data_IF_974722775904
#
_entry.id   IF_974722775904
#
_cell.length_a   1.000
_cell.length_b   1.000
_cell.length_c   1.000
_cell.angle_alpha   90.00
_cell.angle_beta   90.00
_cell.angle_gamma   90.00
#
_symmetry.space_group_name_H-M   'P 1'
#
loop_
_entity.id
_entity.type
_entity.pdbx_description
1 polymer ?
#
# COMPACT_ATOMS: atom_id res chain seq x y z
N UNK A 1 10.12 -18.45 -10.45
CA UNK A 1 9.62 -18.04 -11.37
C UNK A 1 9.24 -17.66 -12.38
N UNK A 2 8.90 -17.75 -13.48
CA UNK A 2 9.71 -17.13 -15.35
C UNK A 2 8.64 -15.88 -15.57
N UNK A 3 9.58 -15.20 -14.92
CA UNK A 3 9.18 -13.35 -14.81
C UNK A 3 8.62 -12.80 -16.12
N UNK A 4 8.95 -13.89 -17.62
CA UNK A 4 8.54 -13.43 -19.15
C UNK A 4 6.93 -14.26 -19.31
N UNK A 5 6.65 -15.82 -18.64
CA UNK A 5 5.81 -16.88 -18.78
C UNK A 5 5.00 -16.61 -18.15
N UNK A 6 4.81 -15.39 -17.43
CA UNK A 6 3.43 -15.82 -16.13
C UNK A 6 2.08 -15.01 -17.26
N UNK A 7 1.19 -15.12 -16.36
CA UNK A 7 -0.05 -15.02 -17.48
C UNK A 7 -0.10 -13.74 -17.60
N UNK A 8 0.59 -12.58 -16.45
CA UNK A 8 1.08 -10.94 -17.05
C UNK A 8 2.46 -10.78 -16.53
N UNK A 9 3.20 -11.03 -18.14
CA UNK A 9 4.68 -10.66 -17.67
C UNK A 9 4.61 -8.87 -17.37
N UNK A 10 5.80 -9.04 -16.89
CA UNK A 10 6.29 -7.96 -15.85
C UNK A 10 6.18 -7.06 -16.96
N UNK A 11 6.29 -7.19 -18.69
CA UNK A 11 6.32 -5.73 -19.33
C UNK A 11 5.09 -5.54 -20.03
N UNK A 12 4.09 -6.02 -20.02
CA UNK A 12 2.48 -5.77 -19.70
C UNK A 12 1.72 -4.75 -18.42
N UNK A 13 2.69 -5.59 -17.13
CA UNK A 13 2.01 -4.85 -15.97
C UNK A 13 2.37 -3.77 -16.15
N UNK A 14 3.77 -3.19 -16.44
CA UNK A 14 4.45 -2.14 -16.25
C UNK A 14 3.64 -1.52 -17.01
N UNK A 15 3.37 -2.06 -18.56
CA UNK A 15 3.25 -0.75 -20.03
C UNK A 15 1.49 -0.20 -19.02
N UNK A 16 0.72 -1.54 -18.99
CA UNK A 16 -0.71 -0.99 -18.02
C UNK A 16 -0.28 0.12 -17.03
N UNK A 17 0.18 -0.30 -16.08
CA UNK A 17 0.36 0.85 -14.64
C UNK A 17 0.94 1.93 -16.03
N UNK A 18 2.03 1.92 -16.81
CA UNK A 18 2.47 3.40 -17.12
C UNK A 18 0.99 4.31 -17.67
N UNK A 19 0.42 3.34 -18.36
CA UNK A 19 -0.88 3.58 -19.02
C UNK A 19 -2.12 4.71 -18.25
N UNK A 20 -1.77 3.38 -17.25
CA UNK A 20 -3.01 4.12 -16.22
C UNK A 20 -2.70 5.22 -15.26
N UNK A 21 -1.14 5.53 -14.85
CA UNK A 21 -0.64 6.92 -14.52
C UNK A 21 -1.04 7.86 -15.43
N UNK A 22 -0.60 7.89 -17.10
CA UNK A 22 -0.50 8.51 -17.67
C UNK A 22 -1.97 9.16 -18.10
N UNK A 23 -3.12 8.81 -17.99
CA UNK A 23 -4.24 8.55 -18.28
C UNK A 23 -5.04 9.41 -16.99
N UNK A 24 -4.47 9.07 -15.89
CA UNK A 24 -4.83 9.91 -14.37
C UNK A 24 -4.50 11.11 -14.63
N UNK A 25 -2.84 11.15 -15.19
CA UNK A 25 -2.29 13.00 -15.38
C UNK A 25 -3.08 13.48 -16.34
N UNK A 26 -3.57 12.84 -17.52
CA UNK A 26 -4.31 13.49 -18.92
C UNK A 26 -5.79 13.71 -18.48
N UNK A 27 -6.69 13.04 -17.52
CA UNK A 27 -7.82 13.49 -17.21
C UNK A 27 -8.17 14.49 -16.25
N UNK A 28 -7.14 14.50 -15.15
CA UNK A 28 -7.34 15.12 -14.10
C UNK A 28 -6.10 16.24 -13.80
N UNK A 29 -4.91 16.42 -14.51
CA UNK A 29 -3.68 17.11 -14.08
C UNK A 29 -3.41 17.18 -13.40
N UNK A 30 -3.29 16.26 -12.38
CA UNK A 30 -2.62 16.02 -11.34
C UNK A 30 -2.24 14.27 -10.98
N UNK A 31 -1.02 14.38 -10.44
CA UNK A 31 -0.85 12.69 -10.15
C UNK A 31 -1.33 11.93 -9.32
N UNK A 32 -1.58 10.74 -9.86
CA UNK A 32 -2.29 9.51 -8.87
C UNK A 32 -1.98 9.54 -7.51
N UNK A 33 -1.91 10.71 -6.59
CA UNK A 33 -0.98 10.71 -5.01
C UNK A 33 -2.53 10.53 -4.53
N UNK A 34 -1.91 9.37 -3.59
CA UNK A 34 -3.19 8.89 -2.94
C UNK A 34 -2.63 9.62 -1.34
N UNK A 35 -2.15 10.69 -1.02
CA UNK A 35 -1.76 10.64 0.56
C UNK A 35 -2.94 11.77 0.97
N UNK A 36 -3.40 12.81 -0.25
CA UNK A 36 -4.27 13.78 -0.06
C UNK A 36 -5.87 12.57 0.11
N UNK A 37 -6.16 11.74 -0.52
CA UNK A 37 -6.99 11.06 0.11
C UNK A 37 -7.17 10.40 1.55
N UNK A 38 -5.71 9.83 1.98
CA UNK A 38 -5.82 9.60 2.93
C UNK A 38 -6.06 10.61 3.84
N UNK A 39 -5.52 11.60 3.71
CA UNK A 39 -5.94 12.47 4.66
C UNK A 39 -7.07 12.80 4.78
N UNK A 40 -7.99 13.42 3.84
CA UNK A 40 -9.42 13.75 3.65
C UNK A 40 -10.17 13.17 3.81
N UNK A 41 -9.74 11.70 4.32
CA UNK A 41 -10.41 10.49 5.04
C UNK A 41 -10.34 10.47 6.57
N UNK A 42 -9.17 10.95 6.57
CA UNK A 42 -8.68 10.86 8.55
C UNK A 42 -9.49 12.28 9.37
N UNK A 43 -8.95 13.18 8.19
CA UNK A 43 -9.53 14.52 8.54
C UNK A 43 -11.41 14.90 8.67
N UNK A 44 -12.53 13.94 7.58
CA UNK A 44 -13.56 13.24 7.96
C UNK A 44 -13.49 12.75 9.78
N UNK A 45 -12.93 11.43 9.24
CA UNK A 45 -12.78 10.46 10.82
C UNK A 45 -12.89 11.40 12.31
N UNK A 46 -11.44 12.09 11.97
CA UNK A 46 -11.54 13.27 12.85
C UNK A 46 -12.54 13.98 13.47
N UNK A 47 -13.64 15.28 12.63
CA UNK A 47 -14.77 15.45 12.69
C UNK A 47 -16.02 14.53 13.15
N UNK A 48 -15.94 13.17 12.85
CA UNK A 48 -17.18 12.36 13.29
C UNK A 48 -17.21 12.27 14.25
N UNK A 49 -15.15 11.55 15.35
CA UNK A 49 -14.97 11.30 16.18
C UNK A 49 -15.32 12.65 17.35
N UNK A 50 -14.76 13.77 16.44
CA UNK A 50 -15.04 15.59 17.52
C UNK A 50 -16.68 15.52 18.00
N UNK A 51 -17.63 15.29 16.90
CA UNK A 51 -19.21 15.51 16.87
C UNK A 51 -19.71 14.09 17.79
N UNK A 52 -18.86 13.00 17.74
CA UNK A 52 -19.70 12.07 18.66
C UNK A 52 -20.22 11.32 17.79
N UNK A 53 -20.60 11.22 16.49
CA UNK A 53 -21.53 10.63 15.46
C UNK A 53 -21.05 11.09 14.33
N UNK A 54 -21.81 10.96 12.83
CA UNK A 54 -21.89 11.10 11.35
C UNK A 54 -21.97 12.31 11.35
N UNK A 55 -20.83 13.15 10.60
CA UNK A 55 -20.78 14.71 10.79
C UNK A 55 -21.97 15.00 9.83
N UNK A 56 -22.73 15.98 9.58
CA UNK A 56 -23.76 16.64 8.80
C UNK A 56 -23.33 17.00 7.49
N UNK A 57 -21.75 17.32 6.97
CA UNK A 57 -21.03 17.69 5.62
C UNK A 57 -20.48 15.93 5.27
N UNK A 58 -21.23 15.58 4.02
CA UNK A 58 -20.65 14.63 3.68
C UNK A 58 -19.29 14.31 3.74
N UNK A 59 -18.47 13.10 3.28
CA UNK A 59 -17.19 13.38 3.48
C UNK A 59 -16.66 13.68 1.36
N UNK A 60 -15.22 14.71 1.98
CA UNK A 60 -15.44 15.09 0.58
C UNK A 60 -14.86 13.84 -0.51
N UNK A 61 -15.66 13.97 -1.35
CA UNK A 61 -16.10 13.04 -2.18
C UNK A 61 -14.68 13.55 -3.39
N UNK A 62 -13.52 13.35 -3.10
CA UNK A 62 -12.82 14.25 -4.25
C UNK A 62 -12.52 12.98 -5.39
N UNK A 63 -11.92 12.94 -6.76
CA UNK A 63 -11.70 12.06 -7.42
C UNK A 63 -10.82 11.13 -7.00
N UNK A 64 -9.31 11.72 -6.17
CA UNK A 64 -8.82 10.99 -5.27
C UNK A 64 -9.09 9.66 -4.55
N UNK A 65 -10.10 10.51 -3.80
CA UNK A 65 -11.06 9.51 -2.90
C UNK A 65 -11.39 8.03 -3.55
N UNK A 66 -12.20 8.82 -4.58
CA UNK A 66 -13.25 7.85 -5.93
C UNK A 66 -11.94 6.96 -6.31
N UNK A 67 -10.67 7.38 -6.61
CA UNK A 67 -9.65 6.40 -7.39
C UNK A 67 -8.98 5.52 -5.90
N UNK A 68 -9.10 5.65 -4.43
CA UNK A 68 -8.62 5.13 -3.62
C UNK A 68 -9.94 3.64 -3.47
N UNK A 69 -11.15 4.00 -3.88
CA UNK A 69 -12.16 3.42 -3.62
C UNK A 69 -12.18 2.42 -4.74
N UNK A 70 -11.83 2.88 -5.95
CA UNK A 70 -11.58 1.89 -7.50
C UNK A 70 -10.41 1.12 -6.97
N UNK A 71 -9.77 1.65 -6.40
CA UNK A 71 -8.39 0.67 -6.02
C UNK A 71 -8.32 -0.32 -5.00
N UNK A 72 -9.56 -0.24 -3.89
CA UNK A 72 -10.03 -1.19 -3.44
C UNK A 72 -10.87 -2.40 -3.98
N UNK A 73 -11.68 -1.75 -4.71
CA UNK A 73 -13.02 -2.71 -5.15
C UNK A 73 -12.31 -3.47 -6.62
N UNK A 74 -11.71 -2.60 -7.46
CA UNK A 74 -10.39 -3.61 -8.42
C UNK A 74 -9.68 -4.67 -7.71
N UNK A 75 -9.15 -3.98 -6.68
CA UNK A 75 -8.30 -5.13 -5.69
C UNK A 75 -8.99 -6.32 -5.37
N UNK A 76 -10.29 -6.35 -4.40
CA UNK A 76 -11.16 -7.32 -4.35
C UNK A 76 -11.35 -8.01 -5.80
N UNK A 77 -12.03 -7.30 -6.65
CA UNK A 77 -12.74 -8.22 -7.37
C UNK A 77 -11.66 -8.77 -8.42
N UNK A 78 -10.24 -8.15 -8.79
CA UNK A 78 -9.34 -9.23 -9.30
C UNK A 78 -9.07 -10.15 -8.46
N UNK A 79 -8.79 -10.28 -7.08
CA UNK A 79 -9.02 -10.95 -6.87
C UNK A 79 -9.66 -12.24 -6.39
N UNK A 80 -11.04 -11.94 -6.55
CA UNK A 80 -12.49 -12.91 -6.82
C UNK A 80 -12.67 -13.47 -7.45
N UNK A 81 -12.17 -12.83 -8.94
CA UNK A 81 -12.15 -13.46 -10.71
C UNK A 81 -11.19 -14.23 -10.88
N UNK A 82 -10.06 -14.21 -9.85
CA UNK A 82 -8.79 -15.25 -10.13
C UNK A 82 -8.58 -16.51 -9.36
N UNK A 83 -9.59 -15.99 -8.24
CA UNK A 83 -9.99 -17.54 -7.15
C UNK A 83 -8.55 -16.99 -5.91
N UNK A 84 -8.05 -16.31 -6.52
CA UNK A 84 -6.88 -15.61 -4.89
C UNK A 84 -7.35 -15.63 -4.29
N UNK A 85 -8.53 -14.64 -3.83
CA UNK A 85 -8.91 -14.25 -2.97
C UNK A 85 -9.38 -15.00 -1.32
N UNK A 86 -8.13 -14.90 -0.60
CA UNK A 86 -8.50 -15.61 0.89
C UNK A 86 -8.23 -14.34 1.98
N UNK A 87 -9.63 -14.43 2.73
CA UNK A 87 -9.29 -13.74 3.86
C UNK A 87 -8.23 -14.11 4.71
N UNK A 88 -7.37 -13.91 4.78
CA UNK A 88 -5.97 -14.44 5.36
C UNK A 88 -5.85 -13.38 6.75
N UNK A 89 -5.73 -13.60 7.92
CA UNK A 89 -5.11 -13.18 9.25
C UNK A 89 -3.91 -13.84 9.37
N UNK A 90 -2.62 -13.07 8.63
CA UNK A 90 -1.76 -13.66 9.21
C UNK A 90 -1.09 -14.07 10.87
N UNK A 91 -1.31 -15.30 10.71
CA UNK A 91 -1.07 -16.16 12.02
C UNK A 91 0.44 -16.80 11.81
N UNK A 92 1.28 -16.18 12.20
CA UNK A 92 2.36 -16.69 12.46
C UNK A 92 2.09 -17.28 13.61
N UNK A 93 3.17 -19.00 13.96
CA UNK A 93 2.76 -20.30 14.85
C UNK A 93 2.14 -20.19 16.41
N UNK A 94 2.40 -19.35 17.11
CA UNK A 94 1.69 -19.00 17.92
C UNK A 94 0.69 -19.54 18.58
N UNK A 95 0.49 -20.42 20.09
CA UNK A 95 -0.85 -20.73 20.54
C UNK A 95 -2.09 -20.35 21.05
N UNK A 96 -1.87 -19.09 21.36
CA UNK A 96 -2.90 -17.97 21.70
C UNK A 96 -3.54 -16.96 21.00
N UNK A 97 -4.54 -17.29 20.59
CA UNK A 97 -5.31 -16.53 19.39
C UNK A 97 -5.72 -15.33 19.56
N UNK A 98 -5.76 -14.52 21.27
CA UNK A 98 -6.29 -13.29 21.53
C UNK A 98 -4.84 -12.56 21.72
N UNK A 99 -3.64 -13.05 21.77
CA UNK A 99 -2.25 -12.37 21.56
C UNK A 99 -1.67 -12.17 20.60
N UNK A 100 -2.29 -13.08 19.44
CA UNK A 100 -2.19 -12.95 17.93
C UNK A 100 -2.80 -11.80 17.24
N UNK A 101 -3.64 -11.65 17.83
CA UNK A 101 -5.00 -10.57 17.18
C UNK A 101 -4.37 -9.03 17.82
N UNK A 102 -4.10 -9.07 18.85
CA UNK A 102 -3.33 -7.95 19.79
C UNK A 102 -1.89 -7.62 19.00
N UNK A 103 -1.20 -8.85 18.43
CA UNK A 103 0.24 -8.23 17.73
C UNK A 103 -0.17 -7.64 16.51
N UNK A 104 -1.16 -8.64 15.53
CA UNK A 104 -1.06 -7.84 14.26
C UNK A 104 -2.07 -6.79 14.39
N UNK A 105 -2.98 -6.38 14.88
CA UNK A 105 -3.45 -5.10 15.66
C UNK A 105 -2.13 -4.08 15.77
N UNK A 106 -1.19 -4.47 16.71
CA UNK A 106 -0.30 -3.04 17.48
C UNK A 106 0.64 -3.51 15.90
N UNK A 107 0.99 -4.39 14.86
CA UNK A 107 2.31 -3.97 13.87
C UNK A 107 1.29 -3.39 12.54
N UNK A 108 -0.24 -3.82 12.55
CA UNK A 108 -0.68 -3.21 11.55
C UNK A 108 -0.57 -1.72 11.93
N UNK A 109 -1.26 -1.43 13.16
CA UNK A 109 -1.31 0.17 13.33
C UNK A 109 0.00 0.72 13.17
N UNK A 110 1.33 0.21 13.82
CA UNK A 110 2.54 0.57 14.10
C UNK A 110 3.24 0.75 12.24
N UNK A 111 2.90 -0.29 11.74
CA UNK A 111 3.64 -0.03 10.22
C UNK A 111 2.79 0.75 9.25
N UNK A 112 1.40 0.96 9.51
CA UNK A 112 0.48 1.89 8.86
C UNK A 112 0.97 3.47 9.46
N UNK A 113 1.12 3.84 10.62
CA UNK A 113 1.89 4.75 11.10
C UNK A 113 3.63 5.21 10.60
N UNK A 114 4.07 4.00 10.65
CA UNK A 114 5.19 4.64 9.80
C UNK A 114 5.62 4.99 8.03
N UNK A 115 4.21 4.18 7.90
CA UNK A 115 3.85 4.15 6.06
C UNK A 115 3.80 5.70 5.71
N UNK A 116 2.70 6.16 7.01
CA UNK A 116 1.95 7.22 6.99
C UNK A 116 2.81 8.53 6.84
N UNK A 117 3.53 8.24 7.99
CA UNK A 117 4.75 9.34 8.09
C UNK A 117 5.72 9.54 7.29
N UNK A 118 6.07 8.60 6.72
CA UNK A 118 7.62 8.05 5.79
C UNK A 118 6.34 9.22 4.68
N UNK A 119 5.07 8.89 4.26
CA UNK A 119 4.43 9.38 2.59
C UNK A 119 4.58 11.03 3.07
N UNK A 120 3.99 11.76 4.27
CA UNK A 120 3.64 12.81 4.45
C UNK A 120 5.34 13.44 4.74
N UNK A 121 6.61 12.71 5.06
CA UNK A 121 7.62 13.02 4.67
C UNK A 121 8.54 13.09 3.30
N UNK A 122 8.02 12.50 2.58
CA UNK A 122 8.42 12.41 0.68
C UNK A 122 7.18 13.03 0.42
N UNK A 123 5.72 13.46 0.67
CA UNK A 123 5.07 14.74 0.50
C UNK A 123 3.98 13.82 -0.50
N UNK A 124 3.86 12.20 -0.69
CA UNK A 124 3.04 11.44 -1.63
C UNK A 124 3.59 9.88 -0.77
N UNK A 125 2.43 9.21 -1.46
CA UNK A 125 2.93 7.71 -1.37
C UNK A 125 3.75 6.88 -2.41
N UNK A 126 3.75 6.29 -2.54
CA UNK A 126 4.93 5.68 -3.50
C UNK A 126 4.03 5.26 -4.56
N UNK A 127 3.07 5.20 -5.02
CA UNK A 127 2.35 5.53 -6.17
C UNK A 127 2.33 7.04 -6.48
N UNK A 128 2.00 8.03 -6.04
CA UNK A 128 2.21 9.34 -6.02
C UNK A 128 4.08 9.83 -6.67
N UNK A 129 5.01 9.15 -6.19
CA UNK A 129 6.35 8.78 -6.02
C UNK A 129 6.70 8.31 -7.44
N UNK A 130 6.03 7.51 -7.90
CA UNK A 130 6.15 6.45 -9.14
C UNK A 130 5.69 7.59 -10.46
N UNK A 131 4.46 8.26 -10.14
CA UNK A 131 3.70 9.18 -11.39
C UNK A 131 4.61 10.40 -11.47
N UNK A 132 4.86 10.53 -10.02
CA UNK A 132 6.04 12.48 -10.46
C UNK A 132 7.83 11.50 -10.84
N UNK A 133 7.90 10.07 -11.09
CA UNK A 133 8.70 10.24 -11.49
C UNK A 133 8.75 10.17 -12.94
N UNK A 134 7.53 9.24 -13.57
CA UNK A 134 7.37 9.37 -14.91
C UNK A 134 7.17 10.60 -15.28
N UNK A 135 7.22 12.10 -14.76
CA UNK A 135 7.09 13.76 -15.02
C UNK A 135 8.47 13.93 -15.01
N UNK A 136 9.82 12.96 -15.00
CA UNK A 136 11.19 13.51 -14.66
C UNK A 136 11.63 14.15 -13.41
N UNK A 137 10.20 14.20 -12.62
CA UNK A 137 10.87 15.03 -10.94
C UNK A 137 12.08 14.40 -10.36
N UNK A 138 13.29 14.91 -10.32
CA UNK A 138 14.17 14.18 -9.60
C UNK A 138 14.27 13.53 -7.78
N UNK A 139 13.19 14.68 -7.60
CA UNK A 139 12.69 14.09 -6.01
C UNK A 139 12.63 12.80 -6.26
N UNK A 140 11.11 12.61 -6.82
CA UNK A 140 11.03 11.25 -7.02
C UNK A 140 11.44 10.18 -7.14
N UNK A 141 13.12 10.51 -8.26
CA UNK A 141 13.65 9.58 -8.36
C UNK A 141 14.37 8.94 -7.09
N UNK A 142 14.58 10.10 -6.56
CA UNK A 142 15.53 9.98 -5.40
C UNK A 142 14.77 8.66 -4.15
N UNK A 143 13.68 8.98 -3.96
CA UNK A 143 12.76 8.57 -3.26
C UNK A 143 12.71 6.91 -3.53
N UNK A 144 12.44 6.68 -5.28
CA UNK A 144 11.75 5.56 -5.70
C UNK A 144 13.36 4.55 -5.42
N UNK A 145 14.77 5.25 -5.59
CA UNK A 145 15.98 4.34 -5.01
C UNK A 145 15.90 3.91 -3.55
N UNK A 146 15.69 5.27 -2.95
CA UNK A 146 15.71 5.03 -1.33
C UNK A 146 14.74 3.76 -1.00
N UNK A 147 13.57 3.48 -0.90
CA UNK A 147 12.89 3.05 -1.22
C UNK A 147 12.83 1.46 -1.89
N UNK A 148 13.56 1.39 -3.03
CA UNK A 148 14.21 0.25 -3.14
C UNK A 148 15.81 -0.44 -2.38
N UNK A 149 16.35 0.41 -1.90
CA UNK A 149 17.53 0.21 -1.19
C UNK A 149 17.31 -0.29 0.13
N UNK A 150 16.32 0.32 0.82
CA UNK A 150 15.35 -0.07 2.57
C UNK A 150 14.89 -1.08 2.49
N UNK A 151 13.88 -1.34 0.84
CA UNK A 151 13.34 -2.15 0.93
C UNK A 151 14.01 -3.61 0.65
N UNK A 152 15.23 -3.46 0.20
CA UNK A 152 15.79 -4.66 0.00
C UNK A 152 16.21 -5.07 0.84
N UNK A 153 16.49 -4.27 2.05
CA UNK A 153 17.38 -4.54 3.13
C UNK A 153 16.35 -5.03 4.22
N UNK A 154 15.51 -4.47 4.48
CA UNK A 154 14.15 -5.60 5.29
C UNK A 154 13.64 -6.45 4.15
N UNK A 155 13.86 -6.78 3.45
CA UNK A 155 14.08 -8.04 2.95
C UNK A 155 15.08 -9.25 3.22
N UNK A 156 16.12 -8.87 3.11
CA UNK A 156 17.36 -9.91 3.47
C UNK A 156 16.91 -9.64 5.05
N UNK A 157 16.78 -8.72 6.24
CA UNK A 157 17.00 -8.82 7.38
C UNK A 157 15.03 -10.08 7.68
N UNK A 158 14.03 -9.81 7.40
CA UNK A 158 12.92 -10.51 7.04
C UNK A 158 13.38 -11.91 6.81
N UNK A 159 14.41 -12.42 5.39
CA UNK A 159 14.79 -13.62 4.98
C UNK A 159 15.72 -14.23 6.19
N UNK A 160 16.76 -13.94 6.51
CA UNK A 160 17.31 -14.02 7.80
C UNK A 160 16.33 -14.73 8.93
N UNK A 161 15.56 -13.97 9.30
CA UNK A 161 14.80 -14.71 10.31
C UNK A 161 14.07 -15.16 10.06
N UNK A 162 13.71 -16.10 8.77
CA UNK A 162 13.07 -17.18 8.31
C UNK A 162 14.07 -18.47 8.67
N UNK A 163 15.46 -17.96 7.91
CA UNK A 163 16.20 -19.12 7.83
C UNK A 163 17.06 -19.15 9.74
N UNK A 164 17.18 -18.32 10.20
CA UNK A 164 17.08 -18.68 11.94
C UNK A 164 16.25 -19.52 12.51
N UNK A 165 14.84 -19.83 12.20
CA UNK A 165 14.29 -20.34 12.76
C UNK A 165 14.12 -21.96 13.27
N UNK A 166 14.76 -22.54 11.33
CA UNK A 166 14.63 -24.18 11.08
C UNK A 166 15.53 -24.74 12.09
N UNK A 167 16.83 -24.20 12.54
CA UNK A 167 17.98 -25.09 12.95
C UNK A 167 18.41 -25.65 14.33
N UNK A 168 16.74 -25.37 15.07
CA UNK A 168 17.23 -25.66 16.53
C UNK A 168 16.29 -27.00 17.18
N UNK A 169 15.64 -27.42 16.26
CA UNK A 169 14.71 -28.90 16.42
C UNK A 169 14.70 -30.16 15.88
N UNK A 170 16.68 -30.46 15.74
CA UNK A 170 16.86 -31.73 15.78
C UNK A 170 18.08 -32.64 16.43
N UNK A 171 17.55 -32.51 17.51
CA UNK A 171 18.76 -33.94 18.18
C UNK A 171 17.88 -34.66 19.34
#
# INVERSE_FOLDING_TARGET
MNILTAKWPFVVNAFMLALLVMLGLYLFDDTLGLAKAFNDLSGYAEKAVEKGGVPDSPPPLNWLVGILAGVLIGGISGGLLNGSWKFMIAFEEEKQFGWKLLKTAIFGVASGFLIMLGSLLAGEVFFGQFAAAMQLSPGAWLFLITALLCGGVTALFAERRQTGGGEGGKK
#
